data_IF_845879112194
#
_entry.id   IF_845879112194
#
_cell.length_a   1.000
_cell.length_b   1.000
_cell.length_c   1.000
_cell.angle_alpha   90.00
_cell.angle_beta   90.00
_cell.angle_gamma   90.00
#
_symmetry.space_group_name_H-M   'P 1'
#
loop_
_entity.id
_entity.type
_entity.pdbx_description
1 polymer ?
#
# COMPACT_ATOMS: atom_id res chain seq x y z
N UNK A 1 26.54 8.06 0.46
CA UNK A 1 26.89 9.10 1.22
C UNK A 1 27.41 9.17 2.94
N UNK A 2 27.62 9.50 3.29
CA UNK A 2 28.45 9.20 4.91
C UNK A 2 26.92 9.82 5.14
N UNK A 3 26.54 8.85 6.15
CA UNK A 3 25.40 9.38 7.21
C UNK A 3 26.09 10.48 8.56
N UNK A 4 25.17 11.77 8.24
CA UNK A 4 26.04 12.56 9.55
C UNK A 4 25.77 11.90 10.40
N UNK A 5 26.85 11.49 11.36
CA UNK A 5 26.69 11.62 12.69
C UNK A 5 26.08 12.08 13.70
N UNK A 6 25.71 13.54 13.04
CA UNK A 6 25.25 14.82 13.75
C UNK A 6 24.28 15.25 12.98
N UNK A 7 23.00 15.70 13.57
CA UNK A 7 21.84 15.73 12.57
C UNK A 7 22.45 17.89 12.53
N UNK A 8 21.93 17.83 11.32
CA UNK A 8 22.41 19.60 10.90
C UNK A 8 21.82 20.27 12.01
N UNK A 9 22.61 20.85 12.30
CA UNK A 9 21.85 22.04 13.36
C UNK A 9 20.66 22.86 13.36
N UNK A 10 20.10 23.28 12.02
CA UNK A 10 18.94 23.60 11.91
C UNK A 10 17.72 22.37 11.80
N UNK A 11 18.06 21.10 11.95
CA UNK A 11 16.94 20.17 12.15
C UNK A 11 16.65 19.88 14.42
N UNK A 12 17.70 20.42 14.78
CA UNK A 12 18.05 20.37 16.49
C UNK A 12 17.61 21.52 16.79
N UNK A 13 17.28 22.38 15.97
CA UNK A 13 16.84 23.97 16.98
C UNK A 13 15.64 23.62 17.93
N UNK A 14 14.71 22.90 17.95
CA UNK A 14 13.76 22.54 18.75
C UNK A 14 12.70 20.96 18.52
N UNK A 15 12.73 20.73 20.16
CA UNK A 15 12.10 19.49 20.13
C UNK A 15 11.16 19.33 19.45
N UNK A 16 10.37 18.35 19.10
CA UNK A 16 9.17 17.64 18.27
C UNK A 16 8.19 17.48 19.63
N UNK A 17 6.98 17.93 19.41
CA UNK A 17 6.32 17.64 20.40
C UNK A 17 4.77 16.41 20.32
N UNK A 18 4.63 16.22 21.25
CA UNK A 18 3.57 15.58 21.42
C UNK A 18 2.23 16.26 22.12
N UNK A 19 0.98 15.81 21.37
CA UNK A 19 -0.46 16.44 21.80
C UNK A 19 -0.77 15.91 23.12
N UNK A 20 -1.35 16.45 23.93
CA UNK A 20 -1.89 15.61 25.30
C UNK A 20 -2.64 14.07 25.04
N UNK A 21 -3.23 14.24 23.79
CA UNK A 21 -3.78 12.79 23.72
C UNK A 21 -3.54 12.08 22.81
N UNK A 22 -1.69 12.20 22.60
CA UNK A 22 -0.91 11.30 21.66
C UNK A 22 -1.31 11.28 20.05
N UNK A 23 -2.20 12.06 20.16
CA UNK A 23 -3.03 11.61 18.49
C UNK A 23 -2.29 12.35 17.44
N UNK A 24 -1.06 13.57 17.89
CA UNK A 24 -0.06 14.50 16.85
C UNK A 24 0.95 14.52 17.58
N UNK A 25 2.21 14.47 16.55
CA UNK A 25 3.21 14.78 16.56
C UNK A 25 3.18 16.01 15.94
N UNK A 26 4.17 17.61 16.54
CA UNK A 26 4.24 18.44 16.01
C UNK A 26 5.70 19.09 16.11
N UNK A 27 5.80 19.53 15.00
CA UNK A 27 7.75 20.67 14.75
C UNK A 27 8.45 19.64 14.60
N UNK A 28 8.01 18.17 14.06
CA UNK A 28 8.93 17.59 13.69
C UNK A 28 9.96 18.18 12.22
N UNK A 29 11.25 18.44 12.37
CA UNK A 29 12.04 18.63 11.40
C UNK A 29 12.48 17.85 10.55
N UNK A 30 12.32 17.76 8.96
CA UNK A 30 12.30 16.94 8.21
C UNK A 30 13.76 17.50 7.27
N UNK A 31 14.80 17.14 7.11
CA UNK A 31 15.63 17.82 6.03
C UNK A 31 15.01 17.17 4.40
N UNK A 32 14.39 18.49 3.82
CA UNK A 32 14.23 18.14 2.44
C UNK A 32 14.96 16.99 1.70
N UNK A 33 16.21 17.35 1.74
CA UNK A 33 17.12 16.69 0.94
C UNK A 33 17.97 15.11 1.45
N UNK A 34 17.50 15.23 2.73
CA UNK A 34 17.48 13.76 3.22
C UNK A 34 17.39 12.46 2.46
N UNK A 35 18.01 11.48 2.86
CA UNK A 35 17.98 9.99 2.06
C UNK A 35 17.37 9.04 2.61
N UNK A 36 17.18 9.53 4.46
CA UNK A 36 16.82 9.26 5.36
C UNK A 36 15.12 9.10 5.34
N UNK A 37 14.68 7.64 5.35
CA UNK A 37 13.04 8.12 6.22
C UNK A 37 12.78 8.47 7.69
N UNK A 38 11.96 9.02 7.21
CA UNK A 38 10.46 9.24 8.33
C UNK A 38 9.58 8.86 8.39
N UNK A 39 9.35 7.76 9.42
CA UNK A 39 7.91 7.13 9.47
C UNK A 39 6.77 7.34 10.16
N UNK A 40 5.69 7.27 10.64
CA UNK A 40 4.86 7.06 11.67
C UNK A 40 3.94 5.72 11.58
N UNK A 41 4.00 4.99 12.94
CA UNK A 41 3.16 3.81 12.71
C UNK A 41 2.64 3.75 13.95
N UNK A 42 1.15 3.38 14.12
CA UNK A 42 0.41 3.02 15.14
C UNK A 42 -0.22 1.87 14.59
N UNK A 43 -0.76 0.90 15.78
CA UNK A 43 -1.59 -0.39 15.93
C UNK A 43 -3.14 0.12 16.58
N UNK A 44 -4.21 -0.43 16.16
CA UNK A 44 -5.74 -0.21 16.79
C UNK A 44 -6.15 -1.38 17.31
N UNK A 45 -6.81 -1.64 17.74
CA UNK A 45 -8.32 -2.80 17.44
C UNK A 45 -9.71 -2.20 17.11
N UNK A 46 -10.22 -2.48 16.02
CA UNK A 46 -11.21 -2.07 15.60
C UNK A 46 -12.23 -2.83 16.12
N UNK A 47 -13.46 -2.73 16.86
CA UNK A 47 -14.31 -3.49 17.33
C UNK A 47 -15.39 -4.23 16.63
N UNK A 48 -15.49 -4.07 15.20
CA UNK A 48 -15.82 -4.76 14.54
C UNK A 48 -15.48 -5.21 13.15
N UNK A 49 -15.81 -6.64 12.18
CA UNK A 49 -15.27 -7.11 11.34
C UNK A 49 -14.87 -6.38 10.59
N UNK A 50 -14.32 -5.80 9.40
CA UNK A 50 -13.99 -4.45 8.67
C UNK A 50 -14.61 -5.34 7.22
N UNK A 51 -14.32 -6.68 6.74
CA UNK A 51 -14.18 -7.44 5.92
C UNK A 51 -15.01 -8.78 6.41
N UNK A 52 -16.29 -8.88 6.14
CA UNK A 52 -16.81 -10.15 6.59
C UNK A 52 -16.13 -10.90 5.03
N UNK A 53 -16.25 -12.33 5.18
CA UNK A 53 -15.72 -13.35 3.96
C UNK A 53 -16.52 -15.00 4.45
N UNK A 54 -16.80 -15.23 3.56
CA UNK A 54 -16.81 -16.58 3.40
C UNK A 54 -15.87 -17.73 2.56
N UNK A 55 -14.86 -17.06 1.83
CA UNK A 55 -14.63 -17.51 1.05
C UNK A 55 -13.74 -18.59 2.01
N UNK A 56 -13.54 -19.68 0.50
CA UNK A 56 -12.82 -20.93 1.12
C UNK A 56 -12.02 -21.27 -0.30
N UNK A 57 -11.15 -22.24 0.10
CA UNK A 57 -10.62 -22.61 -1.73
C UNK A 57 -11.58 -23.66 -2.49
N UNK A 58 -11.18 -23.38 -3.56
CA UNK A 58 -12.05 -24.74 -4.58
C UNK A 58 -10.89 -25.95 -4.64
N UNK A 59 -11.32 -27.03 -5.00
CA UNK A 59 -10.10 -28.06 -5.45
C UNK A 59 -9.12 -27.56 -6.55
N UNK A 60 -9.46 -26.35 -7.56
CA UNK A 60 -8.55 -26.01 -8.21
C UNK A 60 -7.67 -24.82 -7.88
N UNK A 61 -7.56 -24.43 -6.36
CA UNK A 61 -6.99 -23.68 -5.84
C UNK A 61 -7.53 -22.03 -5.99
N UNK A 62 -8.15 -21.91 -6.34
CA UNK A 62 -8.98 -20.57 -6.69
C UNK A 62 -10.07 -20.28 -5.60
N UNK A 63 -10.57 -19.58 -5.45
CA UNK A 63 -11.32 -18.90 -4.35
C UNK A 63 -12.81 -19.02 -5.13
N UNK A 64 -13.74 -19.47 -3.94
CA UNK A 64 -15.45 -19.78 -4.16
C UNK A 64 -15.74 -18.81 -2.73
N UNK A 65 -17.30 -18.82 -2.81
CA UNK A 65 -18.04 -18.17 -1.46
C UNK A 65 -17.94 -16.40 -1.87
N UNK A 66 -18.07 -15.25 -0.90
CA UNK A 66 -18.36 -13.80 -0.68
C UNK A 66 -17.92 -13.18 0.14
N UNK A 67 -17.08 -12.13 -0.47
CA UNK A 67 -16.70 -10.87 0.75
C UNK A 67 -17.67 -9.67 0.57
N UNK A 68 -17.92 -9.09 2.05
CA UNK A 68 -18.86 -7.96 2.09
C UNK A 68 -18.02 -6.85 3.12
N UNK A 69 -18.31 -5.78 2.07
CA UNK A 69 -17.28 -4.36 2.75
C UNK A 69 -18.37 -4.23 4.12
N UNK A 70 -18.07 -4.29 4.96
CA UNK A 70 -18.22 -3.77 6.64
C UNK A 70 -18.01 -2.69 7.27
N UNK A 71 -16.59 -1.97 6.46
CA UNK A 71 -16.44 -0.34 6.80
C UNK A 71 -17.47 0.14 6.12
N UNK A 72 -17.02 1.54 7.05
CA UNK A 72 -18.12 2.91 6.62
C UNK A 72 -17.72 3.94 5.48
N UNK A 73 -16.70 2.66 4.78
CA UNK A 73 -16.03 3.79 3.73
C UNK A 73 -16.16 2.63 2.53
N UNK A 74 -16.20 3.07 1.27
CA UNK A 74 -15.65 3.28 0.47
C UNK A 74 -14.24 2.76 -0.36
N UNK A 75 -14.03 1.05 -0.57
CA UNK A 75 -12.25 0.85 -1.18
C UNK A 75 -12.56 0.94 -2.88
N UNK A 76 -11.47 2.03 -3.31
CA UNK A 76 -11.54 1.86 -4.98
C UNK A 76 -10.62 1.12 -5.15
N UNK A 77 -10.22 0.72 -6.57
CA UNK A 77 -9.81 0.31 -7.46
C UNK A 77 -8.78 -1.19 -6.84
N UNK A 78 -10.08 -2.19 -5.99
CA UNK A 78 -9.40 -3.17 -4.83
C UNK A 78 -9.30 -4.21 -6.11
N UNK A 79 -8.54 -4.97 -5.21
CA UNK A 79 -7.78 -6.83 -5.79
C UNK A 79 -7.79 -7.47 -5.05
N UNK A 80 -8.16 -8.40 -5.03
CA UNK A 80 -8.72 -9.52 -4.29
C UNK A 80 -7.26 -10.75 -4.68
N UNK A 81 -6.57 -11.00 -3.69
CA UNK A 81 -4.72 -11.84 -4.16
C UNK A 81 -5.17 -13.05 -3.12
N UNK A 82 -4.67 -14.71 -3.68
CA UNK A 82 -4.67 -15.44 -2.99
C UNK A 82 -3.89 -16.72 -3.83
N UNK A 83 -3.11 -17.54 -3.26
CA UNK A 83 -2.73 -18.52 -3.94
C UNK A 83 -1.84 -18.25 -5.66
N UNK A 84 -1.16 -16.96 -5.64
CA UNK A 84 -1.43 -16.29 -7.07
C UNK A 84 -1.99 -16.24 -8.22
N UNK A 85 -3.04 -16.04 -7.74
CA UNK A 85 -4.38 -15.62 -8.07
C UNK A 85 -4.63 -14.37 -7.79
N UNK A 86 -5.27 -13.51 -8.64
CA UNK A 86 -6.02 -11.94 -8.53
C UNK A 86 -7.15 -12.41 -9.64
N UNK A 87 -8.00 -11.26 -8.52
CA UNK A 87 -9.58 -11.22 -8.46
C UNK A 87 -9.77 -9.40 -8.87
N UNK A 88 -10.20 -8.81 -9.72
CA UNK A 88 -10.57 -7.75 -10.13
C UNK A 88 -12.07 -7.51 -9.60
N UNK A 89 -12.01 -6.33 -8.18
CA UNK A 89 -13.37 -6.20 -7.38
C UNK A 89 -13.49 -4.50 -8.38
N UNK A 90 -12.57 -3.88 -8.38
CA UNK A 90 -13.51 -2.57 -8.36
C UNK A 90 -13.36 -1.38 -7.21
N UNK A 91 -14.61 -0.87 -7.56
CA UNK A 91 -14.90 0.23 -5.95
C UNK A 91 -16.29 -0.86 -5.40
N UNK A 92 -15.68 -1.17 -4.11
CA UNK A 92 -16.25 -1.94 -3.19
C UNK A 92 -16.83 -0.56 -2.14
N UNK A 93 -18.10 -0.31 -2.16
CA UNK A 93 -19.31 0.12 -1.29
C UNK A 93 -19.11 -0.47 0.52
N UNK A 94 -19.47 0.91 0.80
CA UNK A 94 -20.26 0.20 2.29
C UNK A 94 -21.78 -1.13 2.13
N UNK A 95 -21.41 -2.05 2.24
CA UNK A 95 -22.16 -2.83 2.62
C UNK A 95 -22.31 -3.70 0.57
N UNK A 96 -21.57 -3.45 0.11
CA UNK A 96 -21.30 -4.46 -0.89
C UNK A 96 -20.83 -5.34 -0.99
N UNK A 97 -20.74 -6.44 -1.87
CA UNK A 97 -20.30 -7.87 -1.69
C UNK A 97 -19.77 -8.67 -3.15
N UNK A 98 -18.32 -8.92 -3.23
CA UNK A 98 -17.90 -9.79 -4.07
C UNK A 98 -17.88 -11.22 -4.07
N UNK A 99 -18.14 -11.53 -4.99
CA UNK A 99 -18.36 -12.70 -5.42
C UNK A 99 -17.39 -13.43 -6.61
N UNK A 100 -16.01 -13.85 -6.16
CA UNK A 100 -15.03 -14.22 -7.44
C UNK A 100 -15.25 -15.50 -8.17
N UNK A 101 -16.39 -16.06 -8.23
CA UNK A 101 -16.82 -16.53 -9.32
C UNK A 101 -17.53 -16.24 -10.45
N UNK A 102 -18.58 -15.45 -10.07
CA UNK A 102 -19.73 -14.03 -10.96
C UNK A 102 -18.19 -12.82 -11.14
N UNK A 103 -17.25 -13.04 -10.38
CA UNK A 103 -16.60 -11.65 -10.64
C UNK A 103 -15.69 -11.47 -11.74
N UNK A 104 -14.70 -10.59 -12.20
CA UNK A 104 -13.73 -10.38 -13.03
C UNK A 104 -12.41 -11.12 -12.79
N UNK A 105 -11.93 -12.87 -13.13
CA UNK A 105 -10.68 -13.27 -13.01
C UNK A 105 -11.04 -14.64 -13.04
N UNK A 106 -10.50 -15.44 -12.13
CA UNK A 106 -8.73 -15.37 -12.03
C UNK A 106 -8.36 -15.00 -12.63
N UNK A 107 -7.14 -14.02 -12.28
CA UNK A 107 -5.72 -13.98 -12.85
C UNK A 107 -4.30 -14.60 -12.58
N UNK A 108 -3.80 -14.70 -13.54
CA UNK A 108 -2.64 -15.15 -12.53
C UNK A 108 -2.35 -13.33 -11.95
N UNK A 109 -1.68 -13.51 -10.80
CA UNK A 109 -0.87 -12.35 -9.91
C UNK A 109 -0.02 -12.13 -10.56
N UNK A 110 1.30 -13.11 -11.31
CA UNK A 110 2.30 -12.29 -11.65
C UNK A 110 2.27 -12.31 -13.42
N UNK A 111 1.13 -12.53 -14.03
CA UNK A 111 0.72 -12.13 -15.53
C UNK A 111 0.11 -10.65 -15.28
N UNK A 112 -0.68 -10.23 -13.91
CA UNK A 112 -0.96 -8.99 -14.04
C UNK A 112 0.22 -7.88 -13.50
N UNK A 113 1.01 -8.32 -12.51
CA UNK A 113 2.13 -7.31 -11.86
C UNK A 113 3.16 -7.01 -13.58
N UNK A 114 3.20 -8.07 -14.63
CA UNK A 114 4.01 -8.23 -15.67
C UNK A 114 2.90 -7.24 -16.66
N UNK A 115 1.81 -7.31 -16.95
CA UNK A 115 0.05 -6.86 -18.20
C UNK A 115 0.21 -5.54 -17.76
N UNK A 116 0.36 -5.06 -16.27
CA UNK A 116 0.14 -3.44 -16.44
C UNK A 116 1.25 -2.95 -16.83
N UNK A 117 2.62 -3.50 -17.25
CA UNK A 117 3.46 -2.80 -18.28
C UNK A 117 3.28 -2.47 -19.55
N UNK A 118 2.84 -3.82 -20.06
CA UNK A 118 2.46 -3.54 -21.38
C UNK A 118 1.66 -2.49 -22.09
N UNK A 119 0.76 -2.04 -21.58
CA UNK A 119 -0.47 -1.34 -22.23
C UNK A 119 0.20 0.48 -22.26
N UNK A 120 1.40 0.67 -22.25
CA UNK A 120 2.28 2.17 -22.80
C UNK A 120 2.67 2.04 -23.88
N UNK A 121 2.68 0.88 -24.62
CA UNK A 121 3.01 0.83 -26.12
C UNK A 121 4.58 0.25 -25.77
N UNK A 122 4.92 -1.11 -27.13
CA UNK A 122 4.92 -2.07 -27.31
C UNK A 122 5.26 -2.78 -26.04
N UNK A 123 5.42 -4.11 -26.26
CA UNK A 123 5.54 -5.55 -26.15
C UNK A 123 7.11 -5.60 -25.04
N UNK A 124 7.57 -4.84 -24.25
CA UNK A 124 8.64 -4.95 -23.63
C UNK A 124 8.89 -4.67 -22.38
N UNK A 125 8.88 -6.16 -21.22
CA UNK A 125 9.34 -5.61 -20.25
C UNK A 125 9.91 -4.48 -19.26
N UNK A 126 8.64 -3.48 -19.06
CA UNK A 126 9.52 -2.28 -19.30
C UNK A 126 10.47 -2.36 -17.27
N UNK A 127 11.31 -3.03 -17.28
CA UNK A 127 11.74 -3.21 -15.82
C UNK A 127 11.78 -2.09 -14.94
N UNK A 128 11.46 -2.03 -13.42
CA UNK A 128 11.62 -0.97 -12.62
C UNK A 128 12.55 -0.16 -12.83
N UNK A 129 12.37 1.08 -13.48
CA UNK A 129 13.15 2.27 -12.85
C UNK A 129 13.01 3.05 -11.83
N UNK A 130 14.23 2.97 -11.00
CA UNK A 130 14.70 3.05 -10.01
C UNK A 130 14.60 4.46 -9.46
N UNK A 131 14.49 5.28 -10.69
CA UNK A 131 14.53 7.22 -10.77
C UNK A 131 12.73 7.20 -11.08
N UNK A 132 11.71 5.92 -11.44
CA UNK A 132 10.22 6.27 -11.53
C UNK A 132 9.44 7.27 -9.84
N UNK A 133 9.04 8.14 -10.45
CA UNK A 133 8.62 9.62 -9.02
C UNK A 133 7.07 9.16 -8.63
N UNK A 134 6.40 8.54 -9.53
CA UNK A 134 4.80 7.86 -9.12
C UNK A 134 4.65 7.41 -8.07
N UNK A 135 4.55 8.27 -6.61
CA UNK A 135 4.04 7.44 -5.43
C UNK A 135 2.90 6.13 -5.57
N UNK A 136 1.77 6.34 -6.18
CA UNK A 136 1.28 5.06 -6.45
C UNK A 136 2.11 4.05 -6.98
N UNK A 137 2.52 4.16 -8.08
CA UNK A 137 3.45 3.25 -8.11
C UNK A 137 4.72 2.44 -7.83
N UNK A 138 5.27 3.89 -6.80
CA UNK A 138 6.31 3.30 -5.54
C UNK A 138 5.45 2.13 -4.79
N UNK A 139 4.06 2.70 -4.53
CA UNK A 139 3.63 2.16 -2.74
C UNK A 139 3.45 0.30 -3.47
N UNK A 140 2.76 0.38 -5.03
CA UNK A 140 1.94 -0.82 -5.57
C UNK A 140 3.51 -1.73 -5.40
N UNK A 141 4.41 -1.39 -5.97
CA UNK A 141 6.03 -2.27 -6.14
C UNK A 141 5.96 -2.52 -5.10
N UNK A 142 6.48 -1.60 -3.62
CA UNK A 142 6.95 -1.82 -2.38
C UNK A 142 6.09 -2.66 -1.25
N UNK A 143 4.95 -2.59 -1.91
CA UNK A 143 3.92 -3.51 -1.44
C UNK A 143 3.36 -4.61 -1.84
N UNK A 144 4.26 -4.79 -2.82
CA UNK A 144 4.12 -6.58 -3.50
C UNK A 144 5.29 -6.70 -4.06
N UNK A 145 6.11 -6.37 -3.26
CA UNK A 145 8.02 -6.43 -4.14
C UNK A 145 8.03 -8.02 -4.51
N UNK A 146 7.80 -9.00 -3.45
CA UNK A 146 7.88 -10.63 -3.20
C UNK A 146 7.50 -11.02 -4.25
N UNK A 147 5.98 -10.80 -4.28
CA UNK A 147 4.89 -10.87 -5.26
C UNK A 147 5.14 -11.13 -7.06
N UNK A 148 6.20 -9.37 -7.03
CA UNK A 148 6.73 -9.24 -8.51
C UNK A 148 7.69 -9.86 -8.98
N UNK A 149 8.36 -10.14 -7.51
CA UNK A 149 9.76 -11.21 -8.46
C UNK A 149 10.40 -10.45 -7.31
N UNK A 150 10.67 -9.38 -6.48
CA UNK A 150 11.81 -8.85 -5.52
C UNK A 150 12.93 -8.22 -5.84
N UNK A 151 13.79 -8.88 -5.54
CA UNK A 151 15.38 -7.91 -6.34
C UNK A 151 15.68 -8.26 -7.52
N UNK A 152 15.03 -9.32 -8.51
CA UNK A 152 15.37 -9.93 -9.77
C UNK A 152 14.50 -8.47 -10.45
N UNK A 153 13.16 -8.23 -10.10
CA UNK A 153 11.65 -7.37 -10.94
C UNK A 153 12.51 -6.08 -10.32
N UNK A 154 12.61 -5.55 -9.43
CA UNK A 154 13.16 -3.98 -9.06
C UNK A 154 14.61 -3.93 -9.35
N UNK A 155 15.95 -4.61 -9.21
CA UNK A 155 17.38 -4.24 -9.28
C UNK A 155 17.32 -4.09 -7.67
N UNK A 156 16.38 -3.61 -7.23
CA UNK A 156 15.91 -3.51 -5.38
C UNK A 156 16.26 -4.85 -4.47
N UNK A 157 16.81 -4.41 -3.16
CA UNK A 157 16.55 -5.02 -2.16
C UNK A 157 14.95 -3.97 -1.44
N UNK A 158 14.42 -5.16 -0.72
CA UNK A 158 12.65 -5.10 -0.37
C UNK A 158 13.28 -3.09 0.88
N UNK A 159 14.09 -3.48 1.85
CA UNK A 159 14.97 -2.30 2.39
C UNK A 159 13.52 -1.81 3.45
N UNK A 160 13.64 -0.85 3.93
CA UNK A 160 13.03 -0.27 4.61
C UNK A 160 11.49 -0.41 4.77
N UNK A 161 10.96 -0.36 3.74
CA UNK A 161 9.56 -0.80 2.98
C UNK A 161 9.20 -2.41 3.00
N UNK A 162 10.04 -3.18 3.53
CA UNK A 162 9.84 -4.72 3.27
C UNK A 162 7.92 -5.00 4.38
N UNK A 163 8.13 -3.98 5.40
CA UNK A 163 7.66 -4.19 6.11
C UNK A 163 5.62 -3.96 5.70
N UNK A 164 5.39 -3.44 4.86
CA UNK A 164 4.24 -3.12 4.18
C UNK A 164 3.72 -4.29 3.07
N UNK A 165 5.06 -5.13 2.23
CA UNK A 165 5.01 -5.98 2.00
C UNK A 165 4.17 -6.97 2.41
N UNK A 166 2.65 -7.57 2.66
CA UNK A 166 2.11 -9.01 3.08
C UNK A 166 2.17 -10.01 1.98
N UNK A 167 2.75 -9.94 0.91
CA UNK A 167 2.61 -10.72 0.02
C UNK A 167 3.26 -12.33 0.23
N UNK A 168 4.07 -12.23 1.33
CA UNK A 168 4.36 -13.72 1.51
C UNK A 168 3.56 -14.31 2.68
N UNK A 169 2.28 -13.79 2.97
CA UNK A 169 0.64 -13.97 3.62
C UNK A 169 0.79 -15.38 2.81
N UNK A 170 0.25 -15.02 1.25
CA UNK A 170 -0.49 -15.85 0.34
C UNK A 170 0.08 -17.35 -0.01
N UNK A 171 1.41 -17.77 0.35
CA UNK A 171 1.84 -18.37 0.66
C UNK A 171 1.68 -19.42 2.02
N UNK A 172 1.16 -18.75 2.79
CA UNK A 172 0.23 -19.51 4.11
C UNK A 172 -0.77 -19.43 4.38
N UNK A 173 -1.84 -19.66 2.97
CA UNK A 173 -3.64 -19.63 2.72
C UNK A 173 -4.08 -18.54 3.45
N UNK A 174 -2.98 -17.65 3.11
CA UNK A 174 -4.07 -16.25 3.74
C UNK A 174 -5.07 -15.27 2.13
N UNK A 175 -5.82 -14.82 2.59
CA UNK A 175 -6.36 -13.69 1.20
C UNK A 175 -5.71 -12.38 1.54
N UNK A 176 -5.49 -11.46 0.86
CA UNK A 176 -5.27 -10.07 0.75
C UNK A 176 -5.97 -9.64 -0.27
N UNK A 177 -7.05 -8.45 0.73
CA UNK A 177 -7.21 -7.19 -0.38
C UNK A 177 -6.45 -6.34 0.04
N UNK A 178 -6.59 -5.96 -1.33
CA UNK A 178 -5.84 -4.27 -1.36
C UNK A 178 -6.63 -3.38 -2.26
N UNK A 179 -6.90 -2.58 -1.54
CA UNK A 179 -7.25 -0.91 -2.66
C UNK A 179 -7.25 0.33 -2.01
N UNK A 180 -7.70 0.92 -2.70
CA UNK A 180 -7.62 2.50 -1.79
C UNK A 180 -8.71 3.30 -1.04
N UNK A 181 -8.58 4.28 0.18
CA UNK A 181 -9.24 4.35 0.65
C UNK A 181 -8.78 5.59 1.62
N UNK A 182 -9.75 5.95 1.99
CA UNK A 182 -9.34 7.51 3.06
C UNK A 182 -7.96 7.02 4.37
N UNK A 183 -7.36 8.01 4.18
CA UNK A 183 -6.01 8.37 5.15
C UNK A 183 -6.57 7.96 6.46
N UNK A 184 -5.52 7.37 7.27
CA UNK A 184 -5.91 7.12 8.89
C UNK A 184 -5.21 7.84 9.32
N UNK A 185 -3.84 8.67 8.91
CA UNK A 185 -3.08 9.41 9.54
C UNK A 185 -2.81 10.40 8.14
N UNK A 186 -2.56 11.91 8.74
CA UNK A 186 -2.58 13.01 8.19
C UNK A 186 -1.09 13.87 8.21
N UNK A 187 -0.23 14.12 7.15
CA UNK A 187 0.81 14.79 7.13
C UNK A 187 0.64 16.45 7.09
N UNK A 188 0.78 16.96 7.89
CA UNK A 188 0.38 18.36 7.89
C UNK A 188 1.57 19.33 7.86
N UNK A 189 2.35 19.64 6.55
CA UNK A 189 3.75 20.54 6.49
C UNK A 189 3.59 22.02 7.16
N UNK A 190 4.00 22.37 8.24
CA UNK A 190 4.14 23.50 8.68
C UNK A 190 4.86 24.22 7.51
N UNK A 191 4.22 25.31 7.28
CA UNK A 191 6.07 26.11 6.78
C UNK A 191 6.37 27.86 7.19
N UNK A 192 7.41 28.00 7.35
CA UNK A 192 8.14 29.42 8.13
C UNK A 192 7.92 30.33 7.05
N UNK A 193 7.56 30.98 6.10
CA UNK A 193 7.38 31.97 5.25
C UNK A 193 6.82 31.58 4.10
N UNK A 194 6.35 32.80 3.46
CA UNK A 194 6.11 32.74 2.17
C UNK A 194 6.76 32.39 0.71
N UNK A 195 6.15 31.91 -0.52
CA UNK A 195 6.55 31.53 -1.77
C UNK A 195 7.18 30.95 -1.78
N UNK A 196 7.11 29.74 -3.09
CA UNK A 196 6.24 29.82 -3.76
C UNK A 196 5.85 27.88 -3.66
N UNK A 197 4.62 28.00 -4.03
CA UNK A 197 4.27 26.81 -3.83
C UNK A 197 3.36 25.87 -5.17
N UNK A 198 4.77 25.57 -6.04
CA UNK A 198 4.46 25.48 -7.25
C UNK A 198 4.47 23.67 -7.20
N UNK A 199 5.40 23.17 -6.25
CA UNK A 199 5.84 22.13 -6.67
C UNK A 199 5.20 20.83 -5.10
N UNK A 200 3.76 21.14 -4.42
CA UNK A 200 3.35 20.19 -3.51
C UNK A 200 1.99 20.01 -4.08
N UNK A 201 1.32 20.51 -4.70
CA UNK A 201 0.24 20.64 -4.97
C UNK A 201 -0.55 19.06 -5.93
N UNK A 202 0.75 18.43 -5.95
CA UNK A 202 -0.12 16.98 -6.56
C UNK A 202 0.96 15.68 -5.95
N UNK A 203 1.55 15.87 -4.35
CA UNK A 203 1.90 15.04 -3.33
C UNK A 203 0.64 14.03 -3.49
N UNK A 204 -0.35 13.43 -4.28
CA UNK A 204 -1.57 12.92 -3.55
C UNK A 204 -1.59 11.72 -2.41
N UNK A 205 -2.10 12.46 -1.62
CA UNK A 205 -2.06 11.64 -0.35
C UNK A 205 -2.56 10.01 -0.98
N UNK A 206 -1.96 9.08 -0.80
CA UNK A 206 -1.94 8.04 -2.04
C UNK A 206 -2.49 7.05 -0.64
N UNK A 207 -3.42 6.44 0.29
CA UNK A 207 -3.39 5.95 0.96
C UNK A 207 -3.76 4.25 0.56
N UNK A 208 -3.24 3.48 0.36
CA UNK A 208 -3.43 1.80 -0.09
C UNK A 208 -3.86 1.32 1.61
N UNK A 209 -4.83 0.62 1.28
CA UNK A 209 -5.57 -0.57 2.26
C UNK A 209 -5.08 -1.83 2.14
N UNK A 210 -4.33 -2.55 3.10
CA UNK A 210 -4.41 -4.06 2.75
C UNK A 210 -5.04 -4.58 4.08
N UNK A 211 -5.75 -5.35 3.61
CA UNK A 211 -6.81 -6.16 4.79
C UNK A 211 -6.44 -7.73 4.59
N UNK A 212 -6.20 -8.15 5.62
CA UNK A 212 -5.84 -9.63 5.31
C UNK A 212 -7.18 -10.71 5.98
N UNK A 213 -7.26 -11.41 5.06
CA UNK A 213 -8.32 -12.33 5.60
C UNK A 213 -7.81 -13.82 5.62
N UNK A 214 -8.68 -14.79 6.54
CA UNK A 214 -8.62 -16.28 7.09
C UNK A 214 -9.30 -16.79 5.47
N UNK A 215 -9.28 -17.70 5.17
CA UNK A 215 -10.13 -18.94 4.34
C UNK A 215 -11.33 -19.76 5.50
N UNK A 216 -11.96 -19.57 5.14
CA UNK A 216 -13.35 -20.95 5.73
C UNK A 216 -12.97 -21.82 5.35
N UNK A 217 -12.37 -22.85 6.44
CA UNK A 217 -12.04 -24.54 6.46
C UNK A 217 -13.42 -24.90 5.57
#
# INVERSE_FOLDING_TARGET
GPDALTPHPSLAEAPYEYESSVAKLQNISIAAASSQLFEASWTGRLPTVSIQSTLSRTGQGTLRGIITNQLQVSLRDCVLMHAGWLYDIGTLHPGDTFDPEAGRGPRSLAAFLTKKRAVKDRNVSARWKSDDRNISRILEVAGMHHATGGPEYTGLQSGRLEHIDMTHLLVLDRIILIGKGPSATEWLPQKKGESELKYFKDAGDTTLWRIVLELRN
#
